data_IF_745566210326
#
_entry.id   IF_745566210326
#
_cell.length_a   1.000
_cell.length_b   1.000
_cell.length_c   1.000
_cell.angle_alpha   90.00
_cell.angle_beta   90.00
_cell.angle_gamma   90.00
#
_symmetry.space_group_name_H-M   'P 1'
#
loop_
_entity.id
_entity.type
_entity.pdbx_description
1 polymer ?
#
# COMPACT_ATOMS: atom_id res chain seq x y z
N UNK A 1 -33.19 -19.28 -14.86
CA UNK A 1 -33.03 -18.03 -14.99
C UNK A 1 -31.24 -18.59 -15.78
N UNK A 2 -31.26 -18.60 -16.77
CA UNK A 2 -29.72 -19.11 -17.32
C UNK A 2 -28.71 -18.24 -17.11
N UNK A 3 -27.91 -18.24 -16.47
CA UNK A 3 -26.73 -17.48 -15.94
C UNK A 3 -25.95 -17.76 -17.31
N UNK A 4 -26.33 -16.36 -18.44
CA UNK A 4 -25.38 -16.52 -19.64
C UNK A 4 -24.01 -16.23 -19.34
N UNK A 5 -23.17 -16.76 -19.16
CA UNK A 5 -21.67 -16.76 -19.52
C UNK A 5 -21.31 -16.15 -20.80
N UNK A 6 -21.17 -15.00 -20.00
CA UNK A 6 -20.40 -14.15 -21.03
C UNK A 6 -19.19 -14.82 -22.23
N UNK A 7 -18.83 -14.75 -23.15
CA UNK A 7 -18.25 -15.26 -24.15
C UNK A 7 -16.79 -14.35 -23.84
N UNK A 8 -16.08 -15.61 -24.01
CA UNK A 8 -14.11 -14.51 -23.33
C UNK A 8 -14.31 -13.61 -24.11
N UNK A 9 -14.15 -13.43 -24.96
CA UNK A 9 -13.69 -12.55 -25.83
C UNK A 9 -14.77 -10.92 -25.60
N UNK A 10 -15.81 -11.22 -24.89
CA UNK A 10 -16.78 -10.20 -24.32
C UNK A 10 -15.94 -9.69 -23.01
N UNK A 11 -15.40 -10.80 -22.38
CA UNK A 11 -14.83 -10.57 -20.72
C UNK A 11 -13.66 -9.80 -21.06
N UNK A 12 -12.67 -10.17 -21.79
CA UNK A 12 -11.35 -8.84 -22.13
C UNK A 12 -11.96 -8.06 -22.73
N UNK A 13 -13.29 -7.84 -23.62
CA UNK A 13 -13.41 -6.34 -24.61
C UNK A 13 -14.38 -5.53 -23.05
N UNK A 14 -14.80 -5.57 -22.09
CA UNK A 14 -15.16 -5.48 -20.29
C UNK A 14 -13.91 -4.89 -19.64
N UNK A 15 -12.92 -5.75 -19.80
CA UNK A 15 -11.26 -5.69 -19.06
C UNK A 15 -10.88 -4.25 -20.06
N UNK A 16 -10.54 -3.99 -20.78
CA UNK A 16 -10.21 -3.39 -21.87
C UNK A 16 -10.57 -1.39 -21.92
N UNK A 17 -11.98 -1.81 -21.59
CA UNK A 17 -12.97 -0.66 -21.14
C UNK A 17 -12.59 -0.04 -19.74
N UNK A 18 -12.94 -0.99 -18.71
CA UNK A 18 -12.70 -0.91 -17.76
C UNK A 18 -11.12 0.01 -17.39
N UNK A 19 -9.79 -1.21 -17.61
CA UNK A 19 -9.11 -0.37 -17.44
C UNK A 19 -8.44 1.22 -18.37
N UNK A 20 -9.03 1.34 -19.37
CA UNK A 20 -8.80 2.94 -20.10
C UNK A 20 -10.18 3.90 -19.09
N UNK A 21 -10.81 3.61 -18.72
CA UNK A 21 -11.57 4.05 -18.24
C UNK A 21 -10.98 4.32 -16.84
N UNK A 22 -10.15 3.51 -16.01
CA UNK A 22 -9.18 4.09 -15.00
C UNK A 22 -7.93 4.36 -15.16
N UNK A 23 -7.75 4.67 -16.10
CA UNK A 23 -6.74 5.51 -16.81
C UNK A 23 -6.52 6.37 -16.98
N UNK A 24 -7.76 6.76 -17.82
CA UNK A 24 -8.25 8.28 -17.63
C UNK A 24 -8.22 9.10 -16.68
N UNK A 25 -8.98 8.28 -15.41
CA UNK A 25 -9.04 9.49 -13.76
C UNK A 25 -7.57 9.12 -13.33
N UNK A 26 -6.60 8.48 -13.79
CA UNK A 26 -5.55 8.49 -13.25
C UNK A 26 -4.85 9.78 -14.00
N UNK A 27 -4.82 10.01 -15.16
CA UNK A 27 -4.57 11.10 -15.80
C UNK A 27 -5.12 12.17 -15.24
N UNK A 28 -6.13 12.60 -14.99
CA UNK A 28 -6.94 13.83 -14.31
C UNK A 28 -6.42 13.87 -12.81
N UNK A 29 -5.73 13.04 -12.22
CA UNK A 29 -5.55 12.89 -10.60
C UNK A 29 -4.41 13.17 -10.62
N UNK A 30 -3.61 12.86 -11.52
CA UNK A 30 -1.65 13.20 -12.53
C UNK A 30 -1.79 14.64 -12.54
N UNK A 31 -2.86 15.38 -13.26
CA UNK A 31 -2.86 16.74 -13.92
C UNK A 31 -3.43 17.58 -12.63
N UNK A 32 -4.24 17.19 -11.69
CA UNK A 32 -4.37 17.92 -10.75
C UNK A 32 -3.09 18.07 -9.20
N UNK A 33 -2.85 17.00 -9.31
CA UNK A 33 -1.64 16.35 -8.36
C UNK A 33 -0.52 17.61 -8.90
N UNK A 34 0.01 17.24 -10.13
CA UNK A 34 0.78 18.01 -10.47
C UNK A 34 0.68 19.79 -10.32
N UNK A 35 -0.09 20.43 -10.10
CA UNK A 35 -0.33 22.01 -9.76
C UNK A 35 -0.01 21.61 -8.15
N UNK A 36 -0.30 21.22 -7.59
CA UNK A 36 -0.22 21.06 -6.17
C UNK A 36 1.57 20.04 -5.58
N UNK A 37 2.28 19.59 -6.76
CA UNK A 37 3.74 18.98 -6.38
C UNK A 37 4.68 19.25 -5.53
N UNK A 38 4.65 20.59 -5.40
CA UNK A 38 5.57 21.37 -4.30
C UNK A 38 5.28 20.65 -3.16
N UNK A 39 3.77 21.22 -2.86
CA UNK A 39 3.36 21.01 -1.63
C UNK A 39 2.86 19.45 -1.06
N UNK A 40 3.07 18.61 -2.27
CA UNK A 40 3.44 17.46 -1.98
C UNK A 40 4.61 16.32 -1.31
N UNK A 41 5.81 17.30 -2.33
CA UNK A 41 6.78 16.70 -1.94
C UNK A 41 7.63 17.65 -0.35
N UNK A 42 6.62 18.74 -0.12
CA UNK A 42 7.20 19.31 1.07
C UNK A 42 6.38 17.94 2.59
N UNK A 43 5.53 17.51 2.17
CA UNK A 43 4.42 16.72 2.79
C UNK A 43 5.56 15.25 2.62
N UNK A 44 5.77 14.85 1.79
CA UNK A 44 6.96 13.86 1.64
C UNK A 44 7.98 13.59 2.38
N UNK A 45 8.74 14.96 2.89
CA UNK A 45 9.89 15.00 3.61
C UNK A 45 10.15 15.21 5.00
N UNK A 46 8.49 14.75 5.61
CA UNK A 46 8.16 14.61 6.54
C UNK A 46 8.96 13.73 7.46
N UNK A 47 8.45 11.98 6.96
CA UNK A 47 9.94 11.26 8.12
C UNK A 47 10.99 11.51 8.24
N UNK A 48 11.82 12.29 7.06
CA UNK A 48 12.64 13.03 7.25
C UNK A 48 13.15 14.09 8.85
N UNK A 49 12.01 14.86 9.13
CA UNK A 49 12.48 15.28 9.90
C UNK A 49 12.24 15.44 11.33
N UNK A 50 11.04 13.96 11.31
CA UNK A 50 10.83 13.90 12.57
C UNK A 50 11.04 12.11 13.16
N UNK A 51 11.81 11.79 14.25
CA UNK A 51 12.10 10.63 15.31
C UNK A 51 11.16 10.10 15.67
N UNK A 52 10.64 9.10 15.68
CA UNK A 52 9.44 8.30 16.70
C UNK A 52 10.45 7.38 17.52
N UNK A 53 10.19 7.50 18.90
CA UNK A 53 10.71 6.88 19.80
C UNK A 53 9.30 6.18 20.49
N UNK A 54 9.08 4.85 20.53
CA UNK A 54 8.48 4.49 21.96
C UNK A 54 8.64 4.03 22.74
N UNK A 55 8.20 4.61 23.57
CA UNK A 55 8.81 4.93 25.16
C UNK A 55 7.64 4.13 25.75
N UNK A 56 8.39 3.31 26.73
CA UNK A 56 7.27 2.50 27.24
C UNK A 56 6.17 3.08 28.21
N UNK A 57 6.56 4.48 29.13
CA UNK A 57 5.87 5.40 29.77
C UNK A 57 5.16 6.68 28.66
N UNK A 58 3.69 6.85 29.40
CA UNK A 58 3.08 7.61 28.68
C UNK A 58 3.62 9.14 27.77
N UNK A 59 3.60 9.50 26.75
CA UNK A 59 2.88 8.50 25.50
C UNK A 59 3.82 7.96 24.97
N UNK A 60 2.85 6.71 24.78
CA UNK A 60 3.73 5.21 23.98
C UNK A 60 4.45 5.60 23.01
N UNK A 61 4.26 7.04 21.82
CA UNK A 61 4.55 7.13 20.65
C UNK A 61 4.75 8.25 20.76
N UNK A 62 6.36 8.64 21.06
CA UNK A 62 6.29 10.34 20.84
C UNK A 62 7.46 10.45 19.33
N UNK A 63 6.52 11.41 18.61
CA UNK A 63 7.02 12.48 17.49
C UNK A 63 8.32 13.60 18.09
N UNK A 64 9.56 13.11 17.88
CA UNK A 64 10.41 14.36 18.30
C UNK A 64 10.57 14.85 16.58
N UNK A 65 10.46 16.16 16.83
CA UNK A 65 11.79 16.70 15.74
C UNK A 65 12.89 17.16 15.81
N UNK A 66 13.62 16.38 14.45
CA UNK A 66 14.89 16.51 14.67
C UNK A 66 15.72 18.06 14.93
N UNK A 67 16.49 18.33 15.56
CA UNK A 67 17.27 18.97 15.57
C UNK A 67 17.94 19.37 13.74
N UNK A 68 17.90 20.93 13.24
CA UNK A 68 18.51 20.97 11.76
C UNK A 68 19.61 20.51 11.46
N UNK A 69 20.55 20.46 11.89
CA UNK A 69 22.03 19.95 12.06
C UNK A 69 21.97 18.38 12.16
N UNK A 70 20.56 17.69 12.23
CA UNK A 70 20.17 16.36 12.29
C UNK A 70 19.50 15.65 11.10
N UNK A 71 18.92 16.87 10.49
CA UNK A 71 18.17 16.70 9.08
C UNK A 71 19.16 16.40 7.85
N UNK A 72 19.41 15.67 7.08
CA UNK A 72 20.13 15.19 6.13
C UNK A 72 19.91 16.02 4.82
N UNK A 73 20.78 16.75 4.37
CA UNK A 73 20.20 17.53 3.07
C UNK A 73 20.47 16.20 2.09
N UNK A 74 19.12 16.89 1.13
CA UNK A 74 18.82 16.57 0.10
C UNK A 74 19.25 17.36 -1.57
N UNK A 75 20.04 16.51 -2.01
CA UNK A 75 20.65 16.99 -3.21
C UNK A 75 20.48 16.75 -4.11
N UNK A 76 20.58 17.26 -5.40
CA UNK A 76 20.00 17.07 -6.85
C UNK A 76 21.65 16.17 -7.60
N UNK A 77 21.30 15.32 -7.89
CA UNK A 77 22.71 14.76 -8.88
C UNK A 77 22.61 15.10 -9.90
N UNK A 78 21.31 15.38 -11.04
CA UNK A 78 21.04 15.92 -12.32
C UNK A 78 20.49 17.15 -12.52
N UNK A 79 20.54 18.17 -13.38
CA UNK A 79 19.75 19.06 -13.93
C UNK A 79 18.24 18.88 -13.98
N UNK A 80 17.73 17.72 -14.77
CA UNK A 80 16.82 17.53 -14.82
C UNK A 80 15.61 16.42 -13.50
N UNK A 81 16.38 16.16 -12.73
CA UNK A 81 16.33 15.40 -11.63
C UNK A 81 15.04 16.23 -10.66
N UNK A 82 15.05 16.86 -10.34
CA UNK A 82 13.94 18.66 -9.99
C UNK A 82 12.68 17.98 -10.56
N UNK A 83 12.91 18.10 -11.93
CA UNK A 83 11.21 17.66 -12.66
C UNK A 83 10.99 16.83 -12.47
N UNK A 84 11.50 15.29 -12.82
CA UNK A 84 11.05 14.23 -12.85
C UNK A 84 10.90 13.30 -11.54
N UNK A 85 11.14 14.24 -10.17
CA UNK A 85 10.63 13.96 -9.35
C UNK A 85 9.43 14.45 -8.91
N UNK A 86 9.25 15.68 -9.24
CA UNK A 86 7.66 16.21 -9.46
C UNK A 86 6.64 15.56 -10.33
N UNK A 87 6.94 15.40 -11.48
CA UNK A 87 6.31 14.41 -12.11
C UNK A 87 5.94 12.81 -11.54
N UNK A 88 7.36 12.03 -10.68
CA UNK A 88 6.59 10.82 -10.23
C UNK A 88 5.99 11.41 -9.26
N UNK A 89 6.33 11.98 -7.84
CA UNK A 89 5.45 12.54 -6.97
C UNK A 89 4.01 12.76 -7.66
N UNK A 90 3.79 13.34 -8.55
CA UNK A 90 2.68 13.79 -9.03
C UNK A 90 1.54 12.75 -9.66
N UNK A 91 2.47 11.41 -10.12
CA UNK A 91 1.78 10.36 -10.85
C UNK A 91 1.19 9.88 -9.95
N UNK A 92 2.20 9.09 -8.82
CA UNK A 92 1.94 8.59 -7.74
C UNK A 92 0.31 9.33 -6.88
N UNK A 93 0.66 10.31 -6.70
CA UNK A 93 -0.80 10.91 -5.67
C UNK A 93 -1.61 11.12 -6.74
N UNK A 94 -1.40 10.92 -8.14
CA UNK A 94 -2.32 11.47 -8.81
C UNK A 94 -3.23 9.79 -8.76
N UNK A 95 -2.75 8.82 -9.00
CA UNK A 95 -3.08 7.00 -8.89
C UNK A 95 -4.04 7.19 -7.34
N UNK A 96 -2.69 7.44 -6.29
CA UNK A 96 -3.95 7.61 -5.16
C UNK A 96 -4.99 8.31 -5.05
N UNK A 97 -5.22 9.32 -5.65
CA UNK A 97 -6.10 10.21 -5.42
C UNK A 97 -7.44 9.11 -6.67
N UNK A 98 -7.42 8.81 -7.35
CA UNK A 98 -7.99 7.86 -8.31
C UNK A 98 -8.56 6.32 -7.50
N UNK A 99 -7.64 6.19 -6.93
CA UNK A 99 -7.50 4.60 -6.01
C UNK A 99 -9.62 4.35 -5.90
N UNK A 100 -10.54 5.09 -5.36
CA UNK A 100 -12.01 5.13 -5.52
C UNK A 100 -12.43 4.82 -6.42
N UNK A 101 -11.78 4.88 -7.94
CA UNK A 101 -12.61 4.83 -9.20
C UNK A 101 -12.21 3.74 -10.09
N UNK A 102 -10.67 3.51 -9.95
CA UNK A 102 -9.61 2.34 -9.44
C UNK A 102 -10.42 0.88 -9.32
N UNK A 103 -10.62 0.99 -7.81
CA UNK A 103 -11.07 0.13 -7.28
C UNK A 103 -12.74 -0.17 -7.72
N UNK A 104 -13.75 0.78 -8.03
CA UNK A 104 -15.14 0.77 -8.61
C UNK A 104 -14.96 -0.30 -10.08
N UNK A 105 -14.12 0.70 -10.81
CA UNK A 105 -13.58 -0.34 -11.95
C UNK A 105 -13.63 -1.79 -11.82
N UNK A 106 -12.45 -2.31 -10.77
CA UNK A 106 -11.94 -3.60 -10.40
C UNK A 106 -13.23 -4.35 -10.21
N UNK A 107 -13.91 -3.73 -9.36
CA UNK A 107 -15.09 -4.47 -8.45
C UNK A 107 -16.32 -4.48 -9.81
N UNK A 108 -16.55 -3.98 -10.34
CA UNK A 108 -17.56 -3.69 -11.01
C UNK A 108 -17.09 -5.08 -12.21
N UNK A 109 -16.08 -4.90 -12.78
CA UNK A 109 -15.33 -5.92 -13.36
C UNK A 109 -15.79 -7.46 -12.69
N UNK A 110 -15.57 -7.67 -11.60
CA UNK A 110 -15.75 -8.95 -10.85
C UNK A 110 -16.90 -9.32 -10.88
N UNK A 111 -17.44 -7.77 -10.81
CA UNK A 111 -19.14 -8.75 -10.57
C UNK A 111 -19.76 -9.49 -11.30
N UNK A 112 -19.86 -9.97 -11.94
CA UNK A 112 -20.51 -10.60 -13.62
C UNK A 112 -20.64 -12.18 -12.50
N UNK A 113 -18.99 -12.21 -12.21
CA UNK A 113 -18.52 -13.63 -11.06
C UNK A 113 -19.51 -13.71 -9.64
N UNK A 114 -19.46 -12.53 -9.43
CA UNK A 114 -20.90 -12.25 -8.10
C UNK A 114 -22.43 -12.80 -8.38
N UNK A 115 -22.99 -13.71 -7.46
CA UNK A 115 -24.18 -13.55 -7.25
C UNK A 115 -25.17 -12.70 -7.26
N UNK A 116 -26.66 -12.64 -8.17
CA UNK A 116 -27.45 -11.31 -8.18
C UNK A 116 -27.47 -10.38 -6.66
N UNK A 117 -27.68 -11.31 -5.84
CA UNK A 117 -27.87 -10.73 -4.41
C UNK A 117 -26.75 -9.65 -4.00
N UNK A 118 -25.28 -10.33 -4.25
CA UNK A 118 -23.91 -10.10 -4.03
C UNK A 118 -23.67 -8.97 -4.56
N UNK A 119 -24.39 -8.11 -5.88
CA UNK A 119 -23.53 -7.13 -6.64
C UNK A 119 -23.85 -6.17 -5.69
N UNK A 120 -25.12 -6.21 -5.27
CA UNK A 120 -25.34 -4.76 -3.78
C UNK A 120 -24.30 -4.74 -2.86
N UNK A 121 -23.13 -5.27 -2.70
CA UNK A 121 -22.16 -4.83 -1.57
C UNK A 121 -20.52 -4.47 -2.40
N UNK A 122 -20.80 -4.29 -3.88
CA UNK A 122 -20.03 -3.38 -4.76
C UNK A 122 -19.68 -2.44 -4.47
N UNK A 123 -20.13 -1.23 -4.02
CA UNK A 123 -20.47 0.09 -3.29
C UNK A 123 -19.46 -0.30 -2.06
N UNK A 124 -19.90 -0.74 -1.09
CA UNK A 124 -19.25 -1.23 0.05
C UNK A 124 -17.95 -1.90 0.61
N UNK A 125 -17.80 -2.59 -0.56
CA UNK A 125 -16.30 -3.32 -0.96
C UNK A 125 -15.28 -2.10 -1.25
N UNK A 126 -15.87 -1.31 -2.29
CA UNK A 126 -14.64 0.05 -3.02
C UNK A 126 -14.72 1.11 -1.79
N UNK A 127 -15.48 1.24 -1.28
CA UNK A 127 -15.05 2.30 -0.12
C UNK A 127 -14.50 1.56 1.27
N UNK A 128 -14.77 -0.07 1.31
CA UNK A 128 -13.61 -0.16 2.46
C UNK A 128 -12.45 -0.60 1.85
N UNK A 129 -12.10 -1.35 0.66
CA UNK A 129 -10.76 -1.54 -0.34
C UNK A 129 -10.07 0.31 -0.25
N UNK A 130 -10.93 1.11 -0.52
CA UNK A 130 -10.51 2.87 -0.81
C UNK A 130 -9.66 2.80 0.98
N UNK A 131 -10.70 2.58 1.68
CA UNK A 131 -10.15 2.79 2.94
C UNK A 131 -8.98 2.24 3.99
N UNK A 132 -9.03 1.21 3.02
CA UNK A 132 -7.79 0.00 3.85
C UNK A 132 -6.65 0.52 3.20
N UNK A 133 -6.65 0.64 1.62
CA UNK A 133 -5.32 1.24 1.13
C UNK A 133 -4.66 2.38 1.96
N UNK A 134 -5.75 3.82 1.87
CA UNK A 134 -5.05 4.89 2.13
C UNK A 134 -4.95 4.36 4.27
N UNK A 135 -4.97 3.47 4.85
CA UNK A 135 -5.03 3.33 6.27
C UNK A 135 -3.36 2.48 5.59
N UNK A 136 -3.58 2.09 5.03
CA UNK A 136 -1.76 0.85 4.72
C UNK A 136 -0.96 2.50 4.39
N UNK A 137 -1.01 3.55 3.72
CA UNK A 137 -0.54 4.74 3.09
C UNK A 137 0.12 5.54 4.49
N UNK A 138 -1.04 5.82 5.18
CA UNK A 138 -0.85 6.18 6.30
C UNK A 138 -0.13 5.84 7.81
N UNK A 139 -0.03 4.93 7.73
CA UNK A 139 0.78 3.67 8.48
C UNK A 139 2.10 3.17 8.33
N UNK A 140 2.45 3.33 6.71
CA UNK A 140 3.42 3.31 6.35
C UNK A 140 4.43 4.95 5.92
N UNK A 141 3.34 5.97 6.34
CA UNK A 141 4.15 7.33 6.55
C UNK A 141 4.46 7.59 7.76
N UNK A 142 3.06 7.63 8.88
CA UNK A 142 3.67 8.22 9.77
C UNK A 142 4.85 6.96 10.96
N UNK A 143 4.30 5.89 10.96
CA UNK A 143 5.31 4.76 10.87
C UNK A 143 6.37 4.00 10.95
N UNK A 144 6.28 3.36 9.25
CA UNK A 144 6.96 2.76 8.95
C UNK A 144 8.90 4.09 8.40
N UNK A 145 8.12 4.58 7.63
CA UNK A 145 8.95 5.67 7.15
C UNK A 145 10.18 6.44 7.85
N UNK A 146 9.71 6.89 8.94
CA UNK A 146 10.64 7.29 10.02
C UNK A 146 11.22 6.65 10.92
N UNK A 147 10.50 5.07 10.84
CA UNK A 147 11.50 4.14 11.41
C UNK A 147 12.72 3.65 10.27
N UNK A 148 12.36 3.46 9.40
CA UNK A 148 13.55 2.99 8.51
C UNK A 148 14.35 3.81 8.05
N UNK A 149 14.07 5.36 8.06
CA UNK A 149 14.92 6.16 7.85
C UNK A 149 15.55 6.79 9.02
N UNK A 150 15.22 6.26 10.30
CA UNK A 150 16.23 6.83 11.40
C UNK A 150 17.25 6.05 11.30
N UNK A 151 16.54 4.22 11.17
CA UNK A 151 17.90 3.10 11.28
C UNK A 151 18.70 3.67 10.31
N UNK A 152 18.41 3.67 9.44
CA UNK A 152 19.80 3.74 8.10
C UNK A 152 19.93 4.51 7.85
N UNK A 153 19.85 6.14 8.48
CA UNK A 153 20.93 7.23 8.67
C UNK A 153 21.98 7.36 9.75
N UNK A 154 21.48 6.12 10.69
CA UNK A 154 21.96 6.28 12.28
C UNK A 154 22.81 4.87 11.90
N UNK A 155 22.80 4.19 10.92
CA UNK A 155 23.65 2.90 10.57
C UNK A 155 24.57 2.85 10.79
N UNK A 156 25.89 2.59 12.05
CA UNK A 156 27.84 3.21 11.65
C UNK A 156 27.73 4.29 10.53
N UNK A 157 27.22 5.36 11.30
CA UNK A 157 27.48 6.86 10.89
C UNK A 157 28.56 7.44 11.02
N UNK A 158 29.28 7.02 12.16
CA UNK A 158 30.18 7.96 13.05
C UNK A 158 31.22 8.95 12.24
N UNK A 159 31.60 8.26 11.38
CA UNK A 159 32.40 8.72 10.38
C UNK A 159 32.18 9.28 9.20
N UNK A 160 30.93 9.57 8.46
CA UNK A 160 30.28 9.90 7.44
C UNK A 160 29.24 10.83 7.50
N UNK A 161 29.03 11.36 6.56
CA UNK A 161 27.46 12.33 6.94
C UNK A 161 27.04 12.20 5.74
N UNK A 162 25.89 11.66 5.88
CA UNK A 162 24.44 11.03 4.85
C UNK A 162 24.16 12.51 4.01
N UNK A 163 24.64 12.26 2.77
CA UNK A 163 24.06 13.40 1.55
C UNK A 163 23.05 12.01 0.79
N UNK A 164 21.97 12.45 0.34
CA UNK A 164 20.64 11.51 0.24
C UNK A 164 20.16 12.53 -0.92
N UNK A 165 20.55 11.37 -2.45
CA UNK A 165 19.74 11.72 -3.87
C UNK A 165 18.33 12.27 -3.14
N UNK A 166 17.54 12.97 -3.74
CA UNK A 166 16.26 13.69 -3.60
C UNK A 166 15.61 12.06 -4.52
N UNK A 167 15.74 11.95 -5.65
CA UNK A 167 15.51 10.73 -6.23
C UNK A 167 15.45 9.17 -5.88
N UNK A 168 16.09 8.96 -5.18
CA UNK A 168 16.34 7.71 -4.31
C UNK A 168 15.52 7.62 -3.36
N UNK A 169 15.31 8.98 -2.73
CA UNK A 169 14.34 9.01 -1.36
C UNK A 169 12.57 9.00 -2.01
N UNK A 170 12.79 10.09 -2.50
CA UNK A 170 11.46 10.15 -3.74
C UNK A 170 11.04 8.66 -4.07
N UNK A 171 12.01 7.83 -4.79
CA UNK A 171 11.94 6.30 -5.14
C UNK A 171 11.58 5.36 -3.93
N UNK A 172 12.13 5.97 -3.06
CA UNK A 172 12.34 4.32 -1.76
C UNK A 172 10.77 5.06 -0.71
N UNK A 173 10.29 6.21 -0.36
CA UNK A 173 9.49 6.87 -0.12
C UNK A 173 8.17 6.43 -0.75
N UNK A 174 8.02 6.16 -2.03
CA UNK A 174 6.57 5.71 -3.33
C UNK A 174 6.75 4.50 -3.16
N UNK A 175 7.66 3.49 -3.31
CA UNK A 175 7.29 2.50 -3.21
C UNK A 175 6.92 1.68 -1.61
N UNK A 176 7.67 2.34 -0.83
CA UNK A 176 7.29 1.93 0.45
C UNK A 176 5.74 1.91 0.65
N UNK A 177 5.32 3.45 0.15
CA UNK A 177 3.80 3.83 0.25
C UNK A 177 2.82 2.87 -0.56
N UNK A 178 3.06 2.37 -1.40
CA UNK A 178 2.27 1.85 -2.57
C UNK A 178 2.45 0.84 -2.18
N UNK A 179 3.32 -0.20 -1.33
CA UNK A 179 3.85 -1.38 -1.43
C UNK A 179 2.65 -1.27 0.22
N UNK A 180 2.85 -0.94 0.90
CA UNK A 180 1.61 -1.06 2.32
C UNK A 180 0.79 -0.56 1.78
N UNK A 181 0.10 0.37 0.95
CA UNK A 181 -1.41 0.24 0.40
C UNK A 181 -1.53 -0.97 0.03
N UNK A 182 -1.13 -1.63 -0.77
CA UNK A 182 -1.33 -2.85 -1.37
C UNK A 182 -1.66 -4.15 -0.04
N UNK A 183 -0.65 -3.99 0.23
CA UNK A 183 -0.37 -4.89 1.48
C UNK A 183 -1.45 -4.98 2.95
N UNK A 184 -2.26 -3.79 2.61
CA UNK A 184 -3.35 -3.86 3.21
C UNK A 184 -4.82 -3.96 2.95
N UNK A 185 -4.91 -4.41 1.83
CA UNK A 185 -5.75 -5.12 1.06
C UNK A 185 -5.72 -6.19 1.07
N UNK A 186 -4.61 -7.14 1.82
CA UNK A 186 -4.82 -8.53 2.26
C UNK A 186 -6.02 -9.37 3.09
N UNK A 187 -6.18 -8.62 3.95
CA UNK A 187 -7.49 -9.14 4.50
C UNK A 187 -8.90 -9.19 3.42
N UNK A 188 -8.89 -7.88 2.98
CA UNK A 188 -10.33 -7.89 2.09
C UNK A 188 -9.94 -8.74 0.97
N UNK A 189 -9.12 -8.97 0.24
CA UNK A 189 -8.44 -10.18 -0.64
C UNK A 189 -9.00 -11.24 -0.05
N UNK A 190 -8.26 -11.82 1.27
CA UNK A 190 -9.15 -12.97 1.62
C UNK A 190 -10.03 -13.11 1.95
N UNK A 191 -10.89 -12.14 2.61
CA UNK A 191 -12.22 -12.24 2.77
C UNK A 191 -12.86 -12.59 1.26
N UNK A 192 -12.79 -11.54 0.72
CA UNK A 192 -13.36 -12.14 -0.80
C UNK A 192 -12.91 -13.71 -1.63
N UNK A 193 -12.13 -14.01 -1.30
CA UNK A 193 -11.44 -15.25 -2.13
C UNK A 193 -12.96 -16.54 -1.12
N UNK A 194 -12.63 -16.21 0.25
CA UNK A 194 -13.08 -17.21 1.46
C UNK A 194 -14.91 -17.19 1.22
N UNK A 195 -15.07 -15.84 0.47
CA UNK A 195 -17.07 -15.50 0.36
C UNK A 195 -17.58 -16.35 -1.20
N UNK A 196 -16.35 -15.86 -2.06
CA UNK A 196 -16.87 -17.05 -3.41
C UNK A 196 -16.38 -18.34 -3.39
N UNK A 197 -15.82 -18.91 -2.42
CA UNK A 197 -15.55 -20.50 -2.01
C UNK A 197 -14.22 -20.81 -2.80
N UNK A 198 -13.40 -20.07 -3.58
CA UNK A 198 -12.11 -20.47 -3.91
C UNK A 198 -11.58 -21.04 -3.01
N UNK A 199 -11.29 -20.41 -1.31
CA UNK A 199 -10.37 -21.02 -0.61
C UNK A 199 -11.01 -21.00 0.77
N UNK A 200 -10.65 -21.80 1.73
CA UNK A 200 -11.22 -21.82 2.81
C UNK A 200 -10.85 -21.62 3.99
N UNK A 201 -11.20 -21.26 5.01
CA UNK A 201 -10.62 -20.33 6.41
C UNK A 201 -9.46 -21.68 6.88
N UNK A 202 -9.99 -22.62 6.95
CA UNK A 202 -9.01 -23.57 7.41
C UNK A 202 -8.04 -23.99 6.57
N UNK A 203 -8.23 -23.81 5.55
CA UNK A 203 -7.13 -24.12 4.30
C UNK A 203 -5.73 -22.91 4.71
N UNK A 204 -6.85 -21.66 4.71
CA UNK A 204 -5.34 -20.36 5.13
C UNK A 204 -4.90 -20.72 6.51
N UNK A 205 -5.78 -21.26 7.34
CA UNK A 205 -5.33 -21.33 8.83
C UNK A 205 -4.07 -22.63 8.90
N UNK A 206 -4.05 -23.52 8.12
CA UNK A 206 -3.24 -24.53 7.86
C UNK A 206 -1.82 -24.08 7.20
N UNK A 207 -2.13 -23.11 6.45
CA UNK A 207 -1.01 -22.15 5.46
C UNK A 207 -0.11 -21.15 6.15
N UNK A 208 -0.36 -21.09 7.33
CA UNK A 208 0.53 -20.03 7.95
C UNK A 208 1.47 -19.57 7.86
N UNK A 209 2.66 -20.84 7.81
CA UNK A 209 3.90 -21.21 7.65
C UNK A 209 4.08 -20.73 6.63
N UNK A 210 3.55 -20.61 5.44
CA UNK A 210 4.02 -20.78 3.87
C UNK A 210 3.69 -18.37 4.08
N UNK A 211 2.07 -18.06 4.83
CA UNK A 211 2.19 -16.34 4.73
C UNK A 211 3.44 -16.14 5.41
N UNK A 212 3.75 -16.54 6.48
CA UNK A 212 4.74 -15.99 7.62
C UNK A 212 6.27 -15.77 6.63
N UNK A 213 6.07 -16.80 5.85
CA UNK A 213 7.76 -16.88 4.65
C UNK A 213 7.64 -16.18 3.56
N UNK A 214 6.50 -16.36 3.03
CA UNK A 214 6.05 -15.13 1.95
C UNK A 214 6.18 -13.40 2.72
N UNK A 215 5.70 -13.51 4.19
CA UNK A 215 6.08 -12.05 4.04
C UNK A 215 7.26 -11.66 4.31
N UNK A 216 8.45 -12.51 5.00
CA UNK A 216 9.68 -12.45 4.78
C UNK A 216 9.97 -11.89 3.69
N UNK A 217 9.98 -12.55 2.14
CA UNK A 217 10.49 -13.02 0.97
C UNK A 217 9.95 -11.54 0.32
N UNK A 218 8.66 -10.87 0.37
CA UNK A 218 7.90 -9.90 -0.03
C UNK A 218 9.00 -8.85 0.72
N UNK A 219 9.26 -8.96 2.31
CA UNK A 219 9.60 -8.19 2.86
C UNK A 219 11.15 -7.57 2.44
N UNK A 220 11.59 -8.83 2.12
CA UNK A 220 13.45 -8.85 1.73
C UNK A 220 13.10 -7.86 -0.05
N UNK A 221 12.25 -8.31 -0.39
CA UNK A 221 12.27 -7.25 -1.71
C UNK A 221 11.58 -6.32 -1.73
N UNK A 222 11.06 -5.86 -1.40
CA UNK A 222 10.75 -3.98 -1.25
C UNK A 222 11.98 -3.53 -0.13
N UNK A 223 12.68 -4.24 1.17
CA UNK A 223 13.58 -3.16 1.83
C UNK A 223 14.76 -3.19 0.66
N UNK A 224 15.40 -1.90 0.56
CA UNK A 224 16.66 -1.85 0.20
C UNK A 224 17.92 -2.30 0.64
N UNK A 225 17.72 -2.66 1.94
CA UNK A 225 19.14 -3.40 2.69
C UNK A 225 18.74 -4.72 3.20
N UNK A 226 19.32 -5.78 2.75
CA UNK A 226 18.89 -7.12 4.00
C UNK A 226 19.11 -6.99 5.00
N UNK A 227 18.44 -6.48 6.05
CA UNK A 227 18.77 -6.03 7.35
C UNK A 227 17.34 -6.75 7.75
N UNK A 228 17.60 -7.54 9.17
CA UNK A 228 16.58 -8.25 9.81
C UNK A 228 15.50 -7.02 10.17
N UNK A 229 16.38 -5.77 10.76
CA UNK A 229 15.14 -5.06 11.49
C UNK A 229 14.25 -4.38 10.31
N UNK A 230 14.67 -3.79 9.08
CA UNK A 230 13.80 -3.32 8.37
C UNK A 230 12.71 -4.12 7.99
N UNK A 231 13.28 -5.70 7.47
CA UNK A 231 12.67 -6.94 7.17
C UNK A 231 11.86 -7.03 7.74
N UNK A 232 11.72 -7.19 9.34
CA UNK A 232 10.76 -7.15 10.04
C UNK A 232 9.83 -6.15 10.68
N UNK A 233 10.00 -5.28 10.36
CA UNK A 233 9.42 -4.15 10.44
C UNK A 233 8.44 -3.81 9.37
N UNK A 234 8.42 -4.71 8.07
CA UNK A 234 7.65 -4.55 7.26
C UNK A 234 7.17 -6.50 7.09
N UNK A 235 7.50 -7.23 7.60
CA UNK A 235 7.12 -8.63 7.48
C UNK A 235 5.57 -8.82 8.46
N UNK A 236 6.01 -8.08 9.90
CA UNK A 236 5.28 -7.97 10.77
C UNK A 236 3.74 -7.58 10.71
N UNK A 237 3.54 -6.38 10.25
CA UNK A 237 2.38 -5.71 9.85
C UNK A 237 1.48 -6.87 8.81
N UNK A 238 2.38 -7.77 7.21
CA UNK A 238 1.74 -8.31 7.20
C UNK A 238 1.41 -9.31 7.09
N UNK A 239 1.97 -10.69 8.36
CA UNK A 239 1.59 -11.29 8.95
C UNK A 239 0.11 -11.12 10.06
N UNK A 240 0.41 -10.39 10.78
CA UNK A 240 -0.85 -9.69 10.84
C UNK A 240 -2.36 -9.46 10.31
N UNK A 241 -1.92 -8.53 9.20
CA UNK A 241 -2.75 -8.13 7.76
C UNK A 241 -3.58 -9.30 7.95
N UNK A 242 -2.62 -11.18 7.66
CA UNK A 242 -3.16 -12.37 7.05
C UNK A 242 -3.55 -12.98 8.01
N UNK A 243 -3.34 -12.67 9.49
CA UNK A 243 -4.59 -12.80 10.81
C UNK A 243 -5.53 -12.64 10.63
N UNK A 244 -5.83 -11.35 10.54
CA UNK A 244 -7.00 -10.60 10.56
C UNK A 244 -7.84 -10.82 9.00
N UNK A 245 -7.61 -11.28 8.44
CA UNK A 245 -8.07 -11.46 7.41
C UNK A 245 -8.47 -13.32 7.51
N UNK A 246 -8.07 -13.91 7.66
CA UNK A 246 -8.36 -15.09 8.01
C UNK A 246 -9.62 -14.83 8.98
N UNK A 247 -9.19 -14.98 10.32
CA UNK A 247 -10.41 -14.47 11.22
C UNK A 247 -11.70 -13.68 11.07
N UNK A 248 -11.38 -12.91 10.27
CA UNK A 248 -12.51 -11.99 9.54
C UNK A 248 -13.30 -12.85 8.31
N UNK A 249 -12.52 -13.48 7.81
CA UNK A 249 -13.38 -14.50 6.81
C UNK A 249 -13.81 -16.02 7.28
N UNK A 250 -13.40 -16.31 8.98
CA UNK A 250 -14.50 -17.35 9.66
C UNK A 250 -15.85 -16.94 9.70
N UNK A 251 -15.88 -15.02 9.97
CA UNK A 251 -17.19 -14.59 10.24
C UNK A 251 -18.15 -14.73 9.36
N UNK A 252 -17.49 -14.33 7.91
CA UNK A 252 -18.25 -14.28 6.76
C UNK A 252 -18.38 -15.02 5.74
N UNK A 253 -17.85 -16.66 6.12
CA UNK A 253 -17.91 -17.61 5.24
C UNK A 253 -19.29 -18.42 5.75
N UNK A 254 -20.28 -18.59 5.61
CA UNK A 254 -21.84 -19.25 5.58
C UNK A 254 -21.42 -20.33 5.94
N UNK A 255 -21.77 -20.88 6.94
CA UNK A 255 -21.67 -22.19 6.80
C UNK A 255 -22.92 -23.07 5.95
N UNK A 256 -21.95 -23.54 4.87
CA UNK A 256 -23.34 -24.60 3.98
C UNK A 256 -24.10 -25.32 4.69
N UNK A 257 -25.67 -25.12 4.40
CA UNK A 257 -26.18 -26.27 5.20
C UNK A 257 -25.76 -27.73 4.58
N UNK A 258 -25.44 -28.80 5.54
CA UNK A 258 -25.46 -30.13 4.98
C UNK A 258 -25.90 -30.84 4.59
#
# INVERSE_FOLDING_TARGET
MQETKLPFTEHLADLRKRIVISLIFVVIGFALCFNYSEYIFRYLTFPLKYNISITITSPFIQLTEKKAAQIPSLVFLAPAEAFWIHMKISLIAGVVLSLPMIFFQFWKFLSPGLLHKEKKYVMPFVIITTMFFLIGVAYCFFLVLPFAMGFLLTYKTESMVPMISVDKYVDFCTKFLLAFGAIFELPIIIVFFTRIGLVSPKTLAKQRKYAILIAFIAAAILTPTPDIFNQTLMAVPMILLYEIGVLVSRIFVRKKPA
#
